data_IF_484066871139
#
_entry.id   IF_484066871139
#
_cell.length_a   1.000
_cell.length_b   1.000
_cell.length_c   1.000
_cell.angle_alpha   90.00
_cell.angle_beta   90.00
_cell.angle_gamma   90.00
#
_symmetry.space_group_name_H-M   'P 1'
#
loop_
_entity.id
_entity.type
_entity.pdbx_description
1 polymer ?
#
# COMPACT_ATOMS: atom_id res chain seq x y z
N UNK A 1 21.25 -6.87 24.16
CA UNK A 1 21.49 -5.30 24.61
C UNK A 1 22.92 -4.74 24.22
N UNK A 2 24.09 -5.10 23.51
CA UNK A 2 24.66 -4.44 22.83
C UNK A 2 24.20 -3.80 20.96
N UNK A 3 23.62 -4.93 20.36
CA UNK A 3 23.36 -4.74 19.40
C UNK A 3 22.02 -3.96 19.12
N UNK A 4 21.31 -3.45 20.12
CA UNK A 4 19.86 -2.34 19.81
C UNK A 4 20.69 -1.25 19.84
N UNK A 5 21.78 -0.83 20.95
CA UNK A 5 22.42 0.15 21.16
C UNK A 5 23.35 0.38 19.71
N UNK A 6 23.77 -0.44 19.62
CA UNK A 6 24.41 -0.58 17.95
C UNK A 6 23.95 0.43 16.81
N UNK A 7 22.56 -0.56 16.86
CA UNK A 7 21.75 -0.14 15.96
C UNK A 7 21.22 1.36 16.16
N UNK A 8 20.77 1.66 16.96
CA UNK A 8 20.20 3.10 17.23
C UNK A 8 21.23 4.02 17.34
N UNK A 9 22.74 3.91 17.68
CA UNK A 9 24.48 4.67 17.36
C UNK A 9 24.15 4.63 15.63
N UNK A 10 24.36 3.79 14.86
CA UNK A 10 24.69 3.18 13.66
C UNK A 10 23.76 4.32 12.81
N UNK A 11 21.98 4.77 13.34
CA UNK A 11 20.66 5.34 12.89
C UNK A 11 21.21 6.85 12.85
N UNK A 12 21.52 6.73 13.90
CA UNK A 12 22.10 8.28 14.24
C UNK A 12 23.31 8.93 13.95
N UNK A 13 24.33 7.92 13.59
CA UNK A 13 25.73 8.62 12.83
C UNK A 13 25.40 8.38 11.33
N UNK A 14 23.95 8.24 10.69
CA UNK A 14 23.80 7.60 9.47
C UNK A 14 24.53 7.53 8.73
N UNK A 15 24.93 6.10 9.10
CA UNK A 15 25.76 4.40 8.97
C UNK A 15 24.61 3.65 8.44
N UNK A 16 24.14 4.09 7.55
CA UNK A 16 22.80 3.18 6.91
C UNK A 16 23.50 1.28 6.22
N UNK A 17 24.66 1.24 6.34
CA UNK A 17 25.27 -0.19 6.13
C UNK A 17 25.05 -0.96 7.12
N UNK A 18 25.84 -0.33 8.32
CA UNK A 18 26.18 -1.00 9.67
C UNK A 18 24.50 -1.20 10.42
N UNK A 19 23.30 0.12 9.90
CA UNK A 19 22.41 -0.44 10.86
C UNK A 19 21.44 -1.48 9.62
N UNK A 20 21.98 -1.80 8.83
CA UNK A 20 21.40 -2.62 7.74
C UNK A 20 21.64 -3.91 8.02
N UNK A 21 22.71 -4.20 8.36
CA UNK A 21 23.37 -5.45 8.49
C UNK A 21 23.19 -6.28 10.03
N UNK A 22 22.73 -5.17 10.83
CA UNK A 22 21.82 -5.29 12.37
C UNK A 22 20.96 -5.23 12.24
N UNK A 23 20.00 -5.24 11.04
CA UNK A 23 18.36 -5.26 11.01
C UNK A 23 18.32 -6.18 10.49
N UNK A 24 19.20 -6.91 9.76
CA UNK A 24 19.09 -8.08 8.88
C UNK A 24 19.13 -9.65 10.04
N UNK A 25 20.43 -9.15 10.82
CA UNK A 25 20.47 -10.04 12.22
C UNK A 25 19.34 -10.30 13.01
N UNK A 26 18.74 -9.13 13.11
CA UNK A 26 17.62 -9.32 14.37
C UNK A 26 16.49 -9.17 13.51
N UNK A 27 16.06 -9.49 12.22
CA UNK A 27 14.76 -9.22 11.48
C UNK A 27 13.63 -8.90 12.20
N UNK A 28 13.85 -7.35 12.54
CA UNK A 28 12.61 -7.18 13.57
C UNK A 28 12.50 -5.97 12.62
N UNK A 29 10.71 -6.00 12.18
CA UNK A 29 9.77 -5.12 11.39
C UNK A 29 10.39 -3.78 12.05
N UNK A 30 10.26 -3.21 12.89
CA UNK A 30 10.61 -2.03 13.73
C UNK A 30 11.71 -1.75 13.58
N UNK A 31 12.36 -2.20 13.27
CA UNK A 31 14.40 -1.84 13.07
C UNK A 31 14.11 -1.45 11.27
N UNK A 32 13.36 -2.22 10.86
CA UNK A 32 13.36 -2.37 9.40
C UNK A 32 12.68 -0.84 8.58
N UNK A 33 11.59 -0.81 9.75
CA UNK A 33 11.38 0.83 9.68
C UNK A 33 11.84 1.75 10.06
N UNK A 34 12.24 1.60 11.24
CA UNK A 34 13.63 2.54 11.20
C UNK A 34 14.45 3.23 10.47
N UNK A 35 14.88 2.37 9.81
CA UNK A 35 16.00 2.40 8.69
C UNK A 35 15.35 2.86 7.29
N UNK A 36 14.71 2.51 6.99
CA UNK A 36 13.53 2.70 5.56
C UNK A 36 12.86 4.48 6.02
N UNK A 37 12.89 5.12 7.30
CA UNK A 37 12.73 6.24 7.21
C UNK A 37 13.99 6.92 6.90
N UNK A 38 15.05 7.07 7.59
CA UNK A 38 16.07 7.39 7.92
C UNK A 38 16.88 7.19 6.16
N UNK A 39 16.62 6.07 5.50
CA UNK A 39 16.76 6.03 3.85
C UNK A 39 16.57 6.91 3.54
N UNK A 40 15.23 7.15 3.53
CA UNK A 40 14.13 7.64 2.94
C UNK A 40 14.78 9.46 2.74
N UNK A 41 15.00 9.93 4.07
CA UNK A 41 15.36 11.08 4.59
C UNK A 41 16.45 11.44 3.93
N UNK A 42 17.23 10.86 3.90
CA UNK A 42 18.90 10.44 2.98
C UNK A 42 18.78 10.89 1.65
N UNK A 43 17.66 10.05 0.92
CA UNK A 43 17.66 10.21 -0.47
C UNK A 43 18.55 8.76 -1.18
N UNK A 44 18.24 7.63 -0.07
CA UNK A 44 18.67 6.55 -0.68
C UNK A 44 17.49 5.78 -1.24
N UNK A 45 16.82 6.10 -1.69
CA UNK A 45 15.43 5.56 -2.71
C UNK A 45 15.62 3.84 -2.84
N UNK A 46 16.72 3.19 -3.16
CA UNK A 46 16.85 1.58 -3.23
C UNK A 46 16.85 1.03 -2.02
N UNK A 47 17.93 1.52 -0.89
CA UNK A 47 17.54 1.24 0.47
C UNK A 47 16.22 1.35 1.04
N UNK A 48 15.45 2.14 0.67
CA UNK A 48 14.35 2.72 1.55
C UNK A 48 13.52 1.87 1.21
N UNK A 49 13.54 1.38 -0.18
CA UNK A 49 12.39 0.18 -0.99
C UNK A 49 12.78 -0.98 -0.26
N UNK A 50 13.73 -1.69 -0.36
CA UNK A 50 14.13 -2.14 0.37
C UNK A 50 13.88 -2.73 1.65
N UNK A 51 14.31 -2.08 2.60
CA UNK A 51 13.86 -1.40 4.39
C UNK A 51 12.29 -1.92 4.19
N UNK A 52 11.43 -1.11 3.15
CA UNK A 52 10.04 -0.76 3.20
C UNK A 52 9.36 -2.39 3.06
N UNK A 53 9.93 -3.26 2.24
CA UNK A 53 9.20 -4.52 1.55
C UNK A 53 9.62 -5.12 2.77
N UNK A 54 10.64 -5.47 3.75
CA UNK A 54 11.20 -6.29 4.73
C UNK A 54 10.74 -6.15 5.62
N UNK A 55 9.66 -4.28 6.16
CA UNK A 55 9.29 -4.09 7.22
C UNK A 55 7.79 -4.26 7.10
N UNK A 56 7.59 -4.94 5.70
CA UNK A 56 6.08 -4.81 4.81
C UNK A 56 4.81 -3.83 5.27
N UNK A 57 5.71 -2.79 5.20
CA UNK A 57 5.06 -0.90 4.84
C UNK A 57 4.53 -0.81 3.78
N UNK A 58 3.10 -1.33 3.30
CA UNK A 58 2.74 -0.75 2.50
C UNK A 58 2.33 0.66 2.02
N UNK A 59 2.17 1.05 3.29
CA UNK A 59 1.88 2.59 3.15
C UNK A 59 2.73 3.24 2.72
N UNK A 60 4.10 2.90 3.22
CA UNK A 60 5.45 3.24 2.67
C UNK A 60 5.93 3.39 1.50
N UNK A 61 5.88 2.02 0.91
CA UNK A 61 5.75 1.60 -0.73
C UNK A 61 5.08 2.25 -1.90
N UNK A 62 3.45 2.11 -1.13
CA UNK A 62 3.14 3.32 -1.37
C UNK A 62 3.26 5.17 -1.77
N UNK A 63 3.74 5.43 -0.83
CA UNK A 63 4.38 6.46 -0.84
C UNK A 63 5.80 6.76 -2.10
N UNK A 64 6.47 5.55 -1.95
CA UNK A 64 7.76 6.06 -2.99
C UNK A 64 7.42 5.48 -3.95
N UNK A 65 7.00 4.72 -4.49
CA UNK A 65 6.25 4.00 -6.04
C UNK A 65 5.67 5.03 -6.06
N UNK A 66 4.72 5.91 -5.67
CA UNK A 66 3.78 6.66 -6.79
C UNK A 66 4.92 8.27 -6.63
N UNK A 67 5.69 8.49 -5.52
CA UNK A 67 6.58 9.83 -5.85
C UNK A 67 8.01 9.42 -7.17
N UNK A 68 8.04 8.20 -7.53
CA UNK A 68 8.84 8.10 -8.59
C UNK A 68 7.94 7.56 -9.81
N UNK A 69 6.84 7.55 -9.86
CA UNK A 69 5.92 7.19 -10.78
C UNK A 69 6.17 5.84 -11.13
N UNK A 70 6.47 5.11 -10.42
CA UNK A 70 6.97 3.33 -10.44
C UNK A 70 5.59 2.85 -11.01
N UNK A 71 5.25 2.92 -12.19
CA UNK A 71 3.91 2.26 -12.33
C UNK A 71 4.14 0.72 -12.31
N UNK A 72 4.84 -0.35 -12.54
CA UNK A 72 5.27 -1.35 -12.21
C UNK A 72 5.39 -1.87 -10.84
N UNK A 73 5.70 -1.07 -9.87
CA UNK A 73 5.95 -1.10 -8.32
C UNK A 73 4.74 -1.02 -7.92
N UNK A 74 3.93 -0.30 -8.51
CA UNK A 74 2.40 -0.09 -7.91
C UNK A 74 1.63 -1.37 -8.25
N UNK A 75 1.68 -1.39 -9.27
CA UNK A 75 1.02 -2.87 -9.68
C UNK A 75 1.12 -3.82 -9.06
N UNK A 76 2.30 -4.31 -8.55
CA UNK A 76 2.81 -5.29 -7.84
C UNK A 76 1.93 -4.74 -6.33
N UNK A 77 1.90 -3.55 -6.28
CA UNK A 77 1.98 -3.29 -4.30
C UNK A 77 0.30 -3.65 -4.49
N UNK A 78 -0.08 -3.41 -5.83
CA UNK A 78 -1.97 -3.81 -5.30
C UNK A 78 -2.43 -4.88 -5.78
N UNK A 79 -1.73 -5.94 -5.98
CA UNK A 79 -1.80 -6.74 -5.89
C UNK A 79 -1.88 -7.71 -4.36
N UNK A 80 -0.20 -7.13 -3.70
CA UNK A 80 0.16 -7.83 -2.45
C UNK A 80 -0.84 -6.99 -1.28
N UNK A 81 -1.20 -5.77 -1.75
CA UNK A 81 -2.40 -5.19 -0.75
C UNK A 81 -3.58 -5.43 -0.51
N UNK A 82 -4.31 -6.00 -1.80
CA UNK A 82 -5.24 -6.98 -1.92
C UNK A 82 -5.44 -8.31 -1.43
N UNK A 83 -4.40 -8.73 -1.58
CA UNK A 83 -3.99 -10.02 -0.84
C UNK A 83 -3.83 -10.20 1.22
N UNK A 84 -3.43 -9.01 1.12
CA UNK A 84 -3.10 -8.16 2.81
C UNK A 84 -4.50 -7.73 3.73
N UNK A 85 -5.55 -7.75 2.58
CA UNK A 85 -6.64 -7.16 2.81
C UNK A 85 -6.42 -6.09 3.50
N UNK A 86 -5.70 -5.04 2.84
CA UNK A 86 -5.88 -3.69 2.62
C UNK A 86 -5.86 -3.08 1.76
N UNK A 87 -7.48 -3.10 1.40
CA UNK A 87 -8.43 -2.74 0.35
C UNK A 87 -7.97 -0.98 0.00
N UNK A 88 -7.46 0.02 0.94
CA UNK A 88 -7.40 1.31 0.81
C UNK A 88 -6.45 1.39 0.19
N UNK A 89 -5.41 0.60 0.33
CA UNK A 89 -3.30 0.89 -0.49
C UNK A 89 -4.20 0.11 -1.68
N UNK A 90 -5.02 -0.74 -1.69
CA UNK A 90 -5.35 -1.47 -3.23
C UNK A 90 -5.55 -0.80 -4.30
N UNK A 91 -7.10 -0.01 -3.87
CA UNK A 91 -7.68 1.09 -4.33
C UNK A 91 -7.05 1.89 -4.81
N UNK A 92 -6.06 2.92 -3.98
CA UNK A 92 -5.72 3.64 -4.36
C UNK A 92 -4.45 3.59 -5.60
N UNK A 93 -3.51 2.61 -5.57
CA UNK A 93 -3.00 1.44 -6.75
C UNK A 93 -3.49 1.54 -7.48
N UNK A 94 -4.99 1.24 -7.88
CA UNK A 94 -5.54 0.98 -9.05
C UNK A 94 -6.14 1.92 -9.28
N UNK A 95 -6.60 3.16 -8.71
CA UNK A 95 -7.02 4.49 -9.09
C UNK A 95 -5.89 4.87 -9.40
N UNK A 96 -4.23 5.11 -9.60
CA UNK A 96 -3.32 6.18 -9.83
C UNK A 96 -2.67 5.09 -11.23
N UNK A 97 -3.31 3.92 -11.55
CA UNK A 97 -2.78 3.08 -12.53
C UNK A 97 -4.15 3.23 -13.70
N UNK A 98 -5.07 3.95 -13.12
CA UNK A 98 -6.02 3.78 -14.19
C UNK A 98 -6.99 2.89 -14.22
N UNK A 99 -7.09 1.53 -13.52
CA UNK A 99 -7.59 0.65 -13.95
C UNK A 99 -8.82 0.63 -13.29
N UNK A 100 -9.80 1.50 -13.98
CA UNK A 100 -11.26 1.92 -13.17
C UNK A 100 -12.11 0.59 -12.85
N UNK A 101 -12.04 -0.34 -13.57
CA UNK A 101 -13.37 -1.21 -13.63
C UNK A 101 -12.68 -2.48 -12.39
N UNK A 102 -11.54 -2.55 -11.80
CA UNK A 102 -10.81 -3.06 -11.04
C UNK A 102 -11.30 -2.11 -9.51
N UNK A 103 -10.63 -1.04 -9.41
CA UNK A 103 -11.03 -0.28 -8.49
C UNK A 103 -12.79 -0.42 -7.89
N UNK A 104 -13.47 -0.52 -9.03
CA UNK A 104 -15.22 -0.63 -8.53
C UNK A 104 -15.33 -2.33 -8.14
N UNK A 105 -14.58 -3.02 -9.15
CA UNK A 105 -15.26 -4.33 -8.27
C UNK A 105 -14.04 -4.39 -7.32
N UNK A 106 -13.29 -3.88 -7.05
CA UNK A 106 -13.05 -4.01 -5.05
C UNK A 106 -13.62 -3.41 -4.51
N UNK A 107 -14.36 -2.46 -4.62
CA UNK A 107 -15.35 -1.94 -3.67
C UNK A 107 -16.62 -2.66 -3.65
N UNK A 108 -17.48 -3.46 -4.77
CA UNK A 108 -18.05 -4.53 -4.71
C UNK A 108 -17.60 -5.80 -3.58
N UNK A 109 -16.28 -6.18 -4.07
CA UNK A 109 -16.02 -7.20 -3.48
C UNK A 109 -15.87 -6.89 -1.58
N UNK A 110 -15.42 -5.54 -1.23
CA UNK A 110 -15.58 -5.43 0.14
C UNK A 110 -16.62 -4.61 0.60
N UNK A 111 -18.12 -4.63 0.06
CA UNK A 111 -19.48 -4.78 0.13
C UNK A 111 -19.57 -3.13 0.14
N UNK A 112 -19.05 -2.35 -0.46
CA UNK A 112 -18.58 -0.49 -0.41
C UNK A 112 -19.75 -0.44 -1.59
N UNK A 113 -20.83 -1.05 -1.23
CA UNK A 113 -21.83 -0.94 -3.18
C UNK A 113 -22.00 0.67 -3.16
N UNK A 114 -22.66 1.25 -2.58
CA UNK A 114 -22.61 2.32 -2.47
C UNK A 114 -21.52 3.60 -3.12
N UNK A 115 -20.17 3.33 -2.62
CA UNK A 115 -18.80 4.03 -2.85
C UNK A 115 -18.71 3.66 -4.36
N UNK A 116 -19.18 1.83 -5.10
CA UNK A 116 -18.54 1.59 -6.48
C UNK A 116 -19.73 2.19 -6.97
N UNK A 117 -21.32 2.65 -6.91
CA UNK A 117 -22.13 3.34 -7.67
C UNK A 117 -21.49 4.94 -7.97
N UNK A 118 -21.21 5.37 -6.54
CA UNK A 118 -20.66 6.98 -6.92
C UNK A 118 -19.77 6.69 -7.67
N UNK A 119 -18.84 6.32 -7.62
CA UNK A 119 -17.52 5.91 -8.57
C UNK A 119 -17.82 5.61 -9.70
N UNK A 120 -18.55 5.20 -10.06
CA UNK A 120 -18.73 4.66 -11.07
C UNK A 120 -19.51 6.14 -12.17
N UNK A 121 -20.66 6.22 -11.21
CA UNK A 121 -21.13 7.82 -11.70
C UNK A 121 -20.44 8.71 -12.30
N UNK A 122 -18.78 8.61 -11.28
CA UNK A 122 -17.87 10.21 -11.75
C UNK A 122 -16.71 9.61 -12.62
N UNK A 123 -16.58 8.31 -13.04
CA UNK A 123 -15.24 7.93 -13.83
C UNK A 123 -15.82 6.82 -14.62
N UNK A 124 -16.57 5.89 -14.71
CA UNK A 124 -17.14 4.87 -15.74
C UNK A 124 -18.80 4.92 -15.85
N UNK A 125 -19.09 5.76 -16.37
CA UNK A 125 -20.76 5.87 -16.80
C UNK A 125 -21.61 4.99 -17.24
N UNK A 126 -20.90 3.97 -17.99
CA UNK A 126 -21.36 2.79 -18.72
C UNK A 126 -21.88 1.45 -17.63
N UNK A 127 -21.15 2.17 -16.66
CA UNK A 127 -21.28 0.93 -15.37
C UNK A 127 -22.14 1.24 -14.64
N UNK A 128 -22.48 2.30 -14.03
CA UNK A 128 -23.69 2.69 -13.63
C UNK A 128 -24.99 1.89 -13.27
N UNK A 129 -25.57 1.51 -14.35
CA UNK A 129 -27.37 0.65 -14.50
C UNK A 129 -26.96 -0.58 -13.59
N UNK A 130 -25.37 -1.20 -14.19
CA UNK A 130 -25.55 -2.42 -13.45
C UNK A 130 -24.70 -2.39 -12.10
N UNK A 131 -24.16 -1.31 -11.61
CA UNK A 131 -23.97 -1.63 -9.87
C UNK A 131 -25.10 -1.37 -9.05
N UNK A 132 -26.35 0.25 -9.90
CA UNK A 132 -27.27 0.50 -9.27
C UNK A 132 -28.24 -1.12 -9.23
N UNK A 133 -28.10 -1.76 -9.75
CA UNK A 133 -29.17 -2.62 -10.25
C UNK A 133 -28.36 -3.64 -8.77
N UNK A 134 -27.09 -4.17 -8.69
CA UNK A 134 -26.42 -4.48 -7.61
C UNK A 134 -26.54 -3.78 -6.53
N UNK A 135 -26.70 -3.11 -5.88
CA UNK A 135 -27.12 -1.76 -4.74
C UNK A 135 -28.55 -2.19 -4.51
N UNK A 136 -29.24 -2.11 -5.29
CA UNK A 136 -30.86 -2.56 -5.12
C UNK A 136 -31.08 -3.76 -4.29
N UNK A 137 -30.62 -4.87 -5.38
CA UNK A 137 -30.62 -6.23 -4.90
C UNK A 137 -30.02 -6.85 -3.24
N UNK A 138 -28.75 -5.99 -3.12
CA UNK A 138 -28.51 -5.65 -1.65
C UNK A 138 -28.89 -4.98 -0.58
N UNK A 139 -30.10 -4.01 -1.17
CA UNK A 139 -30.91 -3.44 0.24
C UNK A 139 -31.85 -4.17 0.27
N UNK A 140 -32.46 -4.96 -0.70
CA UNK A 140 -33.96 -5.75 -1.01
C UNK A 140 -33.60 -6.96 0.79
N UNK A 141 -32.23 -7.54 0.13
CA UNK A 141 -32.33 -8.42 1.11
C UNK A 141 -31.99 -7.80 2.74
N UNK A 142 -31.61 -6.48 3.08
CA UNK A 142 -31.57 -6.08 4.52
C UNK A 142 -32.63 -5.79 5.15
N UNK A 143 -34.04 -5.33 4.30
CA UNK A 143 -35.00 -4.64 4.29
C UNK A 143 -36.12 -6.14 4.84
N UNK A 144 -35.86 -7.63 3.69
CA UNK A 144 -36.48 -8.76 4.53
C UNK A 144 -36.36 -9.33 5.72
#
# INVERSE_FOLDING_TARGET
TDADYRFDLAVQLGKLEVAKAIAMEAQSESKWKQLGELAMSTGKLDMAEECLVQAKDLSGLLLLYSSLGDAEGIEKLASQAKEHGKNNVAFLCLFMLGKLEDCIQLLIDSNRIPEAALMARSYLPSKVSEIVAIWRNDLSKVIS
#
